data_IF_901701871199
#
_entry.id   IF_901701871199
#
_cell.length_a   1.000
_cell.length_b   1.000
_cell.length_c   1.000
_cell.angle_alpha   90.00
_cell.angle_beta   90.00
_cell.angle_gamma   90.00
#
_symmetry.space_group_name_H-M   'P 1'
#
loop_
_entity.id
_entity.type
_entity.pdbx_description
1 polymer ?
#
# COMPACT_ATOMS: atom_id res chain seq x y z
N UNK A 1 -48.30 12.77 75.97
CA UNK A 1 -49.73 13.36 75.40
C UNK A 1 -49.41 14.03 74.53
N UNK A 2 -50.54 13.26 73.42
CA UNK A 2 -50.71 13.25 71.87
C UNK A 2 -49.93 13.91 70.63
N UNK A 3 -50.00 13.31 69.43
CA UNK A 3 -50.76 12.78 69.12
C UNK A 3 -49.87 12.62 67.43
N UNK A 4 -49.97 12.18 66.90
CA UNK A 4 -50.48 11.57 64.95
C UNK A 4 -49.51 13.02 63.84
N UNK A 5 -49.56 13.25 62.53
CA UNK A 5 -49.61 12.13 61.64
C UNK A 5 -48.52 12.59 61.07
N UNK A 6 -47.36 11.71 59.90
CA UNK A 6 -48.10 11.20 58.41
C UNK A 6 -46.70 10.49 58.28
N UNK A 7 -46.60 8.97 57.98
CA UNK A 7 -47.38 8.73 56.79
C UNK A 7 -46.66 8.82 55.68
N UNK A 8 -45.86 8.26 54.76
CA UNK A 8 -45.49 6.66 54.77
C UNK A 8 -44.85 6.57 53.13
N UNK A 9 -44.08 5.85 52.91
CA UNK A 9 -42.97 5.41 51.80
C UNK A 9 -41.77 5.30 52.17
N UNK A 10 -41.30 4.03 51.82
CA UNK A 10 -41.84 2.68 51.39
C UNK A 10 -40.61 1.99 51.70
N UNK A 11 -41.58 0.49 52.34
CA UNK A 11 -40.19 -0.63 52.22
C UNK A 11 -39.03 -0.79 51.45
N UNK A 12 -38.19 -1.06 52.32
CA UNK A 12 -37.37 -2.78 52.70
C UNK A 12 -37.42 -3.07 51.31
N UNK A 13 -36.58 -4.15 50.74
CA UNK A 13 -35.92 -5.52 50.07
C UNK A 13 -34.96 -5.43 48.81
N UNK A 14 -33.80 -5.31 49.34
CA UNK A 14 -33.28 -6.88 49.72
C UNK A 14 -33.10 -7.43 48.30
N UNK A 15 -31.80 -8.32 47.90
CA UNK A 15 -31.60 -9.26 47.17
C UNK A 15 -30.67 -8.75 45.44
N UNK A 16 -29.17 -9.17 45.76
CA UNK A 16 -28.84 -10.27 45.29
C UNK A 16 -28.24 -9.81 43.52
N UNK A 17 -26.87 -9.67 44.13
CA UNK A 17 -26.12 -9.80 43.23
C UNK A 17 -26.22 -11.55 42.64
N UNK A 18 -26.54 -11.54 41.55
CA UNK A 18 -25.97 -12.81 40.27
C UNK A 18 -26.04 -12.78 39.09
N UNK A 19 -24.57 -12.78 38.46
CA UNK A 19 -24.62 -12.82 36.93
C UNK A 19 -24.96 -14.06 36.06
N UNK A 20 -26.44 -13.87 35.45
CA UNK A 20 -26.15 -15.54 34.35
C UNK A 20 -26.30 -14.83 32.68
N UNK A 21 -25.23 -15.45 32.24
CA UNK A 21 -25.82 -15.46 30.70
C UNK A 21 -25.52 -14.73 29.81
N UNK A 22 -24.41 -14.34 29.16
CA UNK A 22 -24.16 -14.28 27.65
C UNK A 22 -24.50 -15.02 26.79
N UNK A 23 -25.71 -14.03 26.13
CA UNK A 23 -26.65 -14.65 25.59
C UNK A 23 -27.22 -13.54 24.58
N UNK A 24 -26.19 -12.75 23.97
CA UNK A 24 -26.61 -12.14 22.44
C UNK A 24 -26.04 -12.90 21.04
N UNK A 25 -26.81 -13.56 21.00
CA UNK A 25 -27.57 -14.09 19.58
C UNK A 25 -27.10 -13.12 18.32
N UNK A 26 -26.03 -12.90 18.13
CA UNK A 26 -24.80 -13.00 16.91
C UNK A 26 -25.78 -13.36 15.32
N UNK A 27 -27.23 -12.62 15.09
CA UNK A 27 -27.41 -12.84 13.77
C UNK A 27 -26.03 -12.74 12.74
N UNK A 28 -25.96 -14.17 12.41
CA UNK A 28 -24.99 -14.24 11.12
C UNK A 28 -25.70 -13.16 10.04
N UNK A 29 -25.88 -12.09 10.03
CA UNK A 29 -25.43 -11.29 8.97
C UNK A 29 -24.17 -11.82 7.58
N UNK A 30 -25.13 -12.69 6.83
CA UNK A 30 -23.92 -12.79 5.63
C UNK A 30 -23.34 -11.96 5.35
N UNK A 31 -21.62 -12.03 5.46
CA UNK A 31 -20.94 -11.19 4.77
C UNK A 31 -21.85 -11.13 2.96
N UNK A 32 -21.90 -9.84 2.92
CA UNK A 32 -22.22 -9.20 1.30
C UNK A 32 -20.58 -9.05 1.10
N UNK A 33 -20.03 -9.55 0.44
CA UNK A 33 -18.66 -9.01 -0.20
C UNK A 33 -19.03 -7.52 -0.60
N UNK A 34 -18.49 -6.81 0.19
CA UNK A 34 -18.31 -5.10 -0.39
C UNK A 34 -17.57 -5.77 -1.08
N UNK A 35 -17.65 -5.17 -2.61
CA UNK A 35 -16.87 -4.77 -3.37
C UNK A 35 -15.87 -3.35 -3.02
N UNK A 36 -15.16 -3.32 -2.07
CA UNK A 36 -14.15 -2.23 -1.86
C UNK A 36 -13.33 -1.96 -3.44
N UNK A 37 -14.11 -0.86 -3.59
CA UNK A 37 -13.41 -0.15 -4.96
C UNK A 37 -12.25 1.02 -4.27
N UNK A 38 -11.08 0.67 -4.92
CA UNK A 38 -10.32 1.90 -4.26
C UNK A 38 -10.36 3.58 -5.02
N UNK A 39 -10.79 4.50 -4.33
CA UNK A 39 -10.69 5.92 -4.74
C UNK A 39 -10.18 6.17 -5.84
N UNK A 40 -10.42 6.39 -6.60
CA UNK A 40 -9.60 7.19 -7.70
C UNK A 40 -7.98 8.33 -7.34
N UNK A 41 -8.87 8.74 -5.93
CA UNK A 41 -7.98 9.93 -5.35
C UNK A 41 -6.44 9.24 -4.51
N UNK A 42 -6.69 7.94 -4.00
CA UNK A 42 -5.87 7.42 -3.13
C UNK A 42 -4.54 6.53 -4.48
N UNK A 43 -4.91 6.36 -5.05
CA UNK A 43 -4.25 5.33 -6.06
C UNK A 43 -3.59 6.37 -7.20
N UNK A 44 -4.32 7.61 -7.38
CA UNK A 44 -4.03 8.88 -8.02
C UNK A 44 -2.57 9.65 -7.19
N UNK A 45 -3.32 9.42 -5.81
CA UNK A 45 -1.78 9.82 -5.03
C UNK A 45 -0.38 9.30 -5.25
N UNK A 46 -0.16 7.77 -5.37
CA UNK A 46 0.94 7.26 -5.22
C UNK A 46 1.27 7.37 -7.05
N UNK A 47 0.59 7.69 -7.99
CA UNK A 47 1.03 8.17 -9.04
C UNK A 47 1.65 9.70 -9.55
N UNK A 48 0.91 10.79 -8.92
CA UNK A 48 1.83 11.83 -8.65
C UNK A 48 2.73 12.01 -7.65
N UNK A 49 3.09 11.29 -6.66
CA UNK A 49 4.45 10.94 -6.11
C UNK A 49 5.15 10.15 -6.90
N UNK A 50 4.69 9.39 -7.69
CA UNK A 50 6.11 8.93 -8.63
C UNK A 50 6.19 9.13 -10.05
N UNK A 51 5.05 10.08 -10.83
CA UNK A 51 5.41 10.79 -12.28
C UNK A 51 4.91 11.85 -12.03
N UNK A 52 6.38 12.80 -12.67
CA UNK A 52 6.11 14.23 -12.56
C UNK A 52 6.56 14.81 -14.20
N UNK A 53 5.78 15.71 -14.98
CA UNK A 53 6.10 16.27 -16.23
C UNK A 53 7.40 15.40 -16.98
N UNK A 54 6.85 13.97 -17.25
CA UNK A 54 7.29 13.03 -18.13
C UNK A 54 8.61 12.62 -17.39
N UNK A 55 8.72 12.25 -16.21
CA UNK A 55 9.63 11.90 -15.55
C UNK A 55 9.44 11.30 -14.18
N UNK A 56 10.05 10.25 -14.04
CA UNK A 56 10.07 9.42 -12.29
C UNK A 56 10.72 9.98 -11.03
N UNK A 57 10.02 9.74 -10.42
CA UNK A 57 10.34 10.38 -9.30
C UNK A 57 9.95 9.27 -8.03
N UNK A 58 10.59 9.74 -6.66
CA UNK A 58 10.30 8.41 -5.77
C UNK A 58 10.05 9.28 -4.50
N UNK A 59 8.65 9.35 -4.18
CA UNK A 59 8.38 9.84 -3.04
C UNK A 59 8.36 11.14 -2.39
N UNK A 60 8.59 11.96 -4.05
CA UNK A 60 8.57 13.44 -3.85
C UNK A 60 10.38 13.89 -3.58
N UNK A 61 11.24 12.88 -4.04
CA UNK A 61 12.25 12.80 -3.11
C UNK A 61 13.41 13.38 -4.62
N UNK A 62 14.62 13.82 -4.94
CA UNK A 62 15.47 14.53 -5.78
C UNK A 62 15.88 13.07 -5.51
N UNK A 63 16.28 12.77 -6.70
CA UNK A 63 17.54 11.48 -6.87
C UNK A 63 18.78 11.58 -6.50
N UNK A 64 19.53 11.17 -5.83
CA UNK A 64 21.28 11.01 -4.87
C UNK A 64 20.98 12.17 -4.18
N UNK A 65 19.68 12.37 -3.23
CA UNK A 65 19.63 12.19 -1.84
C UNK A 65 20.65 11.88 -1.02
N UNK A 66 21.40 12.34 0.39
CA UNK A 66 21.73 11.17 1.13
C UNK A 66 21.04 10.66 1.67
N UNK A 67 21.21 9.39 2.62
CA UNK A 67 20.51 8.53 3.37
C UNK A 67 19.92 9.53 4.64
N UNK A 68 20.69 9.99 5.39
CA UNK A 68 20.43 11.06 6.09
C UNK A 68 19.13 12.05 6.16
N UNK A 69 19.30 12.53 4.70
CA UNK A 69 18.19 13.81 4.50
C UNK A 69 17.03 13.16 4.22
N UNK A 70 17.38 11.32 3.52
CA UNK A 70 15.67 10.85 3.26
C UNK A 70 15.41 11.13 4.68
N UNK A 71 16.16 10.21 5.91
CA UNK A 71 15.71 9.62 7.04
C UNK A 71 14.93 11.33 7.33
N UNK A 72 15.53 12.08 7.25
CA UNK A 72 14.53 14.00 8.19
C UNK A 72 13.81 14.22 7.52
N UNK A 73 13.90 13.94 5.97
CA UNK A 73 12.79 14.29 5.19
C UNK A 73 11.62 13.71 5.51
N UNK A 74 11.00 12.11 5.42
CA UNK A 74 10.37 11.38 5.61
C UNK A 74 10.33 11.19 6.78
N UNK A 75 10.61 11.39 8.14
CA UNK A 75 10.93 11.91 9.64
C UNK A 75 11.16 10.02 10.03
N UNK A 76 11.93 9.29 9.06
CA UNK A 76 11.85 7.83 9.67
C UNK A 76 13.10 7.71 10.51
N UNK A 77 12.68 6.11 11.21
CA UNK A 77 13.74 5.95 12.40
C UNK A 77 15.16 5.32 11.46
N UNK A 78 16.37 5.88 11.88
CA UNK A 78 17.36 4.99 10.99
C UNK A 78 17.67 3.50 11.63
N UNK A 79 17.35 2.72 10.13
CA UNK A 79 18.11 1.35 10.36
C UNK A 79 19.55 1.28 10.19
N UNK A 80 19.83 0.29 10.86
CA UNK A 80 21.26 -0.48 11.21
C UNK A 80 21.65 -0.66 9.91
N UNK A 81 21.08 -0.80 8.68
CA UNK A 81 21.67 -1.67 7.46
C UNK A 81 22.11 -0.18 6.50
N UNK A 82 23.25 -0.46 5.78
CA UNK A 82 23.65 0.13 5.07
C UNK A 82 23.41 0.93 3.95
N UNK A 83 22.70 -0.25 2.87
CA UNK A 83 21.95 0.00 1.51
C UNK A 83 20.62 -0.14 1.70
N UNK A 84 20.28 -0.24 2.48
CA UNK A 84 18.04 0.00 2.19
C UNK A 84 17.45 0.78 4.06
N UNK A 85 16.71 1.45 3.39
CA UNK A 85 15.37 1.60 4.38
C UNK A 85 14.04 1.18 3.72
N UNK A 86 13.64 0.06 5.03
CA UNK A 86 12.74 -0.73 4.98
C UNK A 86 11.16 0.03 5.84
N UNK A 87 10.02 0.61 5.18
CA UNK A 87 9.06 1.58 6.16
C UNK A 87 7.82 0.92 6.07
N UNK A 88 7.17 0.66 6.85
CA UNK A 88 5.60 0.41 6.38
C UNK A 88 5.13 2.01 5.56
N UNK A 89 4.20 1.61 4.32
CA UNK A 89 3.58 2.61 3.62
C UNK A 89 2.39 2.77 4.16
N UNK A 90 2.32 4.30 3.54
CA UNK A 90 1.15 5.33 3.99
C UNK A 90 -0.03 5.49 3.30
N UNK A 91 0.00 4.66 2.28
CA UNK A 91 -1.35 4.74 1.28
C UNK A 91 -2.08 4.35 1.42
N UNK A 92 -3.83 5.29 1.88
CA UNK A 92 -4.99 4.48 2.48
C UNK A 92 -5.59 3.23 1.88
N UNK A 93 -4.37 2.59 1.75
CA UNK A 93 -5.10 0.79 0.50
C UNK A 93 -6.21 0.25 1.31
N UNK A 94 -6.80 -0.37 1.46
CA UNK A 94 -7.79 -1.11 2.15
C UNK A 94 -6.34 -2.05 3.18
N UNK A 95 -7.23 -2.51 4.24
CA UNK A 95 -6.44 -3.21 5.30
C UNK A 95 -5.78 -4.92 4.94
N UNK A 96 -6.45 -5.21 4.05
CA UNK A 96 -6.11 -6.24 3.12
C UNK A 96 -4.86 -6.77 2.54
N UNK A 97 -4.06 -5.45 1.87
CA UNK A 97 -3.34 -5.29 1.60
C UNK A 97 -2.19 -4.28 2.39
N UNK A 98 -1.36 -5.59 2.67
CA UNK A 98 0.20 -5.03 3.18
C UNK A 98 1.20 -4.11 2.49
N UNK A 99 1.06 -2.94 2.59
CA UNK A 99 2.16 -1.91 2.07
C UNK A 99 3.56 -1.50 2.65
N UNK A 100 4.65 -1.75 1.80
CA UNK A 100 6.05 -1.53 2.07
C UNK A 100 6.62 -0.67 1.04
N UNK A 101 7.51 -0.05 1.80
CA UNK A 101 8.12 1.09 1.01
C UNK A 101 9.81 0.92 1.31
N UNK A 102 10.28 0.59 0.44
CA UNK A 102 11.75 0.26 0.38
C UNK A 102 12.67 1.75 -0.12
N UNK A 103 13.82 2.37 0.41
CA UNK A 103 14.69 2.89 -0.14
C UNK A 103 16.19 2.71 -0.64
N UNK A 104 16.11 2.55 -1.76
CA UNK A 104 17.69 1.65 -2.30
C UNK A 104 18.81 2.78 -1.84
N UNK A 105 20.11 2.53 -1.81
CA UNK A 105 21.34 3.59 -1.46
C UNK A 105 22.49 2.67 -2.34
N UNK A 106 23.09 3.69 -2.98
CA UNK A 106 24.56 3.27 -3.22
C UNK A 106 25.26 4.15 -2.79
N UNK A 107 26.56 4.01 -2.65
CA UNK A 107 27.15 5.34 -1.84
C UNK A 107 26.71 6.40 -1.32
N UNK A 108 25.86 6.10 -0.01
CA UNK A 108 24.90 6.69 1.01
C UNK A 108 23.82 7.68 -0.24
N UNK A 109 23.73 7.88 -1.28
CA UNK A 109 22.84 8.05 -2.36
C UNK A 109 21.84 7.56 -2.76
N UNK A 110 20.44 8.18 -2.33
CA UNK A 110 19.46 7.10 -2.83
C UNK A 110 18.93 7.07 -4.45
N UNK A 111 19.34 5.69 -5.25
CA UNK A 111 18.94 5.81 -6.46
C UNK A 111 18.23 5.16 -7.07
N UNK A 112 17.13 3.92 -6.20
CA UNK A 112 15.86 3.68 -6.33
C UNK A 112 14.89 3.64 -5.25
N UNK A 113 13.68 3.32 -5.66
CA UNK A 113 12.79 3.29 -4.73
C UNK A 113 11.69 2.14 -5.17
N UNK A 114 11.32 1.22 -3.91
CA UNK A 114 10.18 0.39 -4.27
C UNK A 114 8.60 0.74 -3.23
N UNK A 115 7.96 0.36 -4.07
CA UNK A 115 6.31 -0.14 -3.29
C UNK A 115 6.16 -1.53 -3.55
N UNK A 116 6.45 -2.07 -2.42
CA UNK A 116 5.31 -3.38 -2.62
C UNK A 116 4.35 -3.56 -2.02
N UNK A 117 3.02 -4.04 -2.31
CA UNK A 117 2.27 -4.50 -1.89
C UNK A 117 1.53 -6.05 -2.14
N UNK A 118 1.29 -6.22 -0.95
CA UNK A 118 0.89 -7.68 -0.43
C UNK A 118 -0.23 -8.35 -0.04
N UNK A 119 -0.61 -9.23 -0.71
CA UNK A 119 -1.68 -9.90 -0.33
C UNK A 119 -2.28 -11.27 -0.52
N UNK A 120 -2.83 -11.90 0.42
CA UNK A 120 -2.96 -13.62 0.30
C UNK A 120 -4.74 -13.22 -0.56
N UNK A 121 -5.55 -12.12 -0.56
CA UNK A 121 -6.53 -12.59 -1.62
C UNK A 121 -6.64 -12.11 -2.65
N UNK A 122 -6.86 -13.71 -3.30
CA UNK A 122 -6.81 -13.40 -5.11
C UNK A 122 -7.53 -12.45 -5.59
N UNK A 123 -8.84 -12.84 -5.42
CA UNK A 123 -9.69 -11.55 -5.87
C UNK A 123 -9.70 -10.24 -5.54
N UNK A 124 -9.21 -10.02 -4.44
CA UNK A 124 -8.69 -8.29 -3.85
C UNK A 124 -7.43 -8.08 -5.45
N UNK A 125 -6.40 -9.13 -5.16
CA UNK A 125 -5.33 -8.68 -6.13
C UNK A 125 -5.33 -8.58 -7.32
N UNK A 126 -6.59 -9.22 -8.23
CA UNK A 126 -6.89 -9.05 -9.69
C UNK A 126 -7.74 -7.55 -9.66
N UNK A 127 -8.66 -7.53 -8.30
CA UNK A 127 -8.83 -6.15 -8.45
C UNK A 127 -8.54 -5.14 -8.48
N UNK A 128 -7.39 -4.98 -7.67
CA UNK A 128 -6.62 -3.79 -7.99
C UNK A 128 -5.76 -3.76 -9.10
N UNK A 129 -5.43 -5.13 -9.19
CA UNK A 129 -4.66 -4.61 -10.45
C UNK A 129 -5.27 -3.92 -11.80
N UNK A 130 -6.92 -4.49 -11.88
CA UNK A 130 -7.21 -3.67 -12.80
C UNK A 130 -7.70 -2.38 -12.73
N UNK A 131 -7.97 -1.88 -11.32
CA UNK A 131 -7.67 -0.55 -10.81
C UNK A 131 -6.60 0.34 -11.34
N UNK A 132 -5.60 -0.13 -10.65
CA UNK A 132 -4.44 0.37 -11.50
C UNK A 132 -4.23 -0.05 -12.64
N UNK A 133 -4.06 -0.72 -13.20
CA UNK A 133 -4.19 -0.60 -14.45
C UNK A 133 -4.90 0.27 -16.01
N UNK A 134 -6.19 0.92 -15.30
CA UNK A 134 -6.71 1.99 -15.74
C UNK A 134 -6.23 2.87 -15.13
N UNK A 135 -6.00 3.28 -13.97
CA UNK A 135 -4.71 4.83 -13.55
C UNK A 135 -3.65 4.74 -14.36
N UNK A 136 -3.02 4.08 -14.34
CA UNK A 136 -1.26 3.74 -15.37
C UNK A 136 -1.91 3.74 -16.66
N UNK A 137 -2.86 3.61 -17.54
CA UNK A 137 -3.10 4.08 -18.33
C UNK A 137 -3.46 5.71 -18.99
N UNK A 138 -4.07 6.27 -17.87
CA UNK A 138 -4.41 7.30 -17.51
C UNK A 138 -3.78 8.16 -17.64
N UNK A 139 -2.86 8.36 -16.45
CA UNK A 139 -1.47 8.83 -16.32
C UNK A 139 -0.10 8.64 -17.32
N UNK A 140 -0.49 7.71 -17.42
CA UNK A 140 1.47 7.55 -17.98
C UNK A 140 0.96 7.17 -19.53
N UNK A 141 2.52 7.29 -20.70
CA UNK A 141 2.34 6.75 -21.65
C UNK A 141 2.21 5.47 -21.59
N UNK A 142 2.19 4.63 -23.23
CA UNK A 142 2.24 2.92 -23.50
C UNK A 142 3.74 2.91 -22.69
N UNK A 143 3.63 1.61 -21.80
CA UNK A 143 4.75 0.77 -21.41
C UNK A 143 5.46 0.13 -22.69
N UNK A 144 6.97 -0.15 -22.57
CA UNK A 144 7.90 -0.25 -23.43
C UNK A 144 7.79 -1.58 -23.89
N UNK A 145 7.04 -2.37 -22.82
CA UNK A 145 7.16 -4.00 -23.09
C UNK A 145 5.95 -4.67 -22.94
N UNK A 146 5.11 -5.14 -22.07
CA UNK A 146 3.72 -5.71 -22.30
C UNK A 146 2.88 -4.87 -22.46
N UNK A 147 1.98 -5.16 -23.02
CA UNK A 147 0.28 -4.62 -22.67
C UNK A 147 -0.34 -4.55 -21.50
N UNK A 148 -0.34 -2.98 -20.79
CA UNK A 148 -0.57 -2.92 -19.84
C UNK A 148 -2.06 -3.86 -19.09
N UNK A 149 -3.01 -4.70 -20.48
CA UNK A 149 -3.59 -5.49 -19.94
C UNK A 149 -3.59 -6.61 -19.10
N UNK A 150 -2.03 -6.52 -19.07
CA UNK A 150 -1.47 -7.95 -17.79
C UNK A 150 -1.87 -7.63 -16.13
N UNK A 151 -2.44 -6.45 -16.38
CA UNK A 151 -2.79 -6.18 -14.79
C UNK A 151 -4.36 -6.50 -14.80
N UNK A 152 -5.02 -6.48 -16.05
CA UNK A 152 -6.46 -6.86 -15.90
C UNK A 152 -6.66 -8.38 -15.77
N UNK A 153 -5.43 -9.18 -16.06
CA UNK A 153 -5.14 -10.58 -15.43
C UNK A 153 -4.00 -10.56 -14.10
N UNK A 154 -4.28 -9.91 -13.51
CA UNK A 154 -3.13 -10.03 -12.44
C UNK A 154 -2.71 -11.32 -11.81
N UNK A 155 -3.52 -11.85 -11.79
CA UNK A 155 -3.67 -13.48 -11.10
C UNK A 155 -2.82 -14.07 -11.92
N UNK A 156 -2.84 -14.26 -12.82
CA UNK A 156 -2.92 -15.24 -13.84
C UNK A 156 -0.96 -14.45 -14.12
N UNK A 157 -1.14 -13.23 -14.49
CA UNK A 157 0.40 -12.61 -15.00
C UNK A 157 1.07 -12.67 -13.99
N UNK A 158 0.76 -13.11 -12.19
CA UNK A 158 1.95 -12.99 -11.13
C UNK A 158 2.40 -14.33 -11.74
N UNK A 159 1.79 -15.37 -11.93
CA UNK A 159 2.61 -16.60 -11.94
C UNK A 159 3.61 -17.07 -13.28
N UNK A 160 3.52 -15.95 -14.00
CA UNK A 160 4.07 -15.72 -15.39
C UNK A 160 5.45 -14.53 -15.01
N UNK A 161 5.35 -13.73 -14.12
CA UNK A 161 6.44 -12.94 -13.54
C UNK A 161 6.45 -11.70 -14.22
N UNK A 162 5.37 -11.26 -15.21
CA UNK A 162 4.93 -10.55 -15.92
C UNK A 162 5.19 -8.91 -15.87
N UNK A 163 6.16 -8.54 -16.26
CA UNK A 163 6.16 -6.90 -16.04
C UNK A 163 6.05 -5.92 -17.37
N UNK A 164 5.78 -4.49 -16.77
CA UNK A 164 5.80 -3.49 -17.76
C UNK A 164 6.70 -2.44 -17.04
N UNK A 165 7.22 -2.08 -18.13
CA UNK A 165 8.59 -1.18 -17.98
C UNK A 165 8.08 0.27 -18.57
N UNK A 166 8.74 1.55 -18.30
CA UNK A 166 8.23 2.97 -18.49
C UNK A 166 9.35 3.28 -18.52
N UNK A 167 9.89 4.24 -19.30
CA UNK A 167 11.47 5.02 -19.52
C UNK A 167 10.69 6.81 -19.21
N UNK A 168 11.19 7.15 -18.16
CA UNK A 168 10.82 9.05 -17.94
C UNK A 168 11.83 9.80 -19.33
N UNK A 169 11.18 11.11 -19.20
CA UNK A 169 12.54 11.82 -20.45
C UNK A 169 13.59 11.82 -20.34
N UNK A 170 14.24 12.28 -18.67
CA UNK A 170 15.75 12.29 -18.37
C UNK A 170 15.92 10.70 -18.01
N UNK A 171 15.67 9.61 -18.83
CA UNK A 171 16.02 8.62 -18.66
C UNK A 171 15.67 7.60 -17.00
N UNK A 172 15.07 8.58 -15.73
CA UNK A 172 14.47 7.97 -14.97
C UNK A 172 13.54 6.43 -15.46
N UNK A 173 13.37 5.55 -14.58
CA UNK A 173 12.35 4.05 -15.49
C UNK A 173 11.20 4.25 -13.61
N UNK A 174 10.21 3.20 -14.04
CA UNK A 174 9.55 2.69 -14.02
C UNK A 174 9.45 1.22 -13.78
N UNK A 175 9.43 -0.03 -12.92
CA UNK A 175 8.98 -1.18 -13.52
C UNK A 175 7.80 -1.22 -12.96
N UNK A 176 6.77 -2.13 -13.15
CA UNK A 176 5.71 -2.94 -12.42
C UNK A 176 5.93 -4.14 -12.83
N UNK A 177 6.16 -4.79 -11.63
CA UNK A 177 6.17 -6.48 -11.81
C UNK A 177 4.84 -7.23 -10.62
N UNK A 178 4.52 -8.17 -11.29
CA UNK A 178 3.37 -9.17 -10.52
C UNK A 178 3.87 -10.20 -10.15
N UNK A 179 4.24 -11.24 -9.12
CA UNK A 179 4.43 -12.34 -8.81
C UNK A 179 3.72 -12.82 -7.72
N UNK A 180 3.87 -14.41 -7.95
CA UNK A 180 3.56 -15.20 -6.38
C UNK A 180 4.87 -15.71 -5.92
N UNK A 181 4.06 -15.21 -4.50
CA UNK A 181 5.70 -15.33 -3.51
C UNK A 181 4.82 -16.96 -2.56
N UNK A 182 6.19 -17.88 -2.25
CA UNK A 182 6.12 -18.99 -2.00
C UNK A 182 5.28 -19.43 -0.90
N UNK A 183 4.24 -18.71 0.02
CA UNK A 183 3.33 -18.63 0.94
C UNK A 183 1.97 -18.20 0.29
N UNK A 184 1.87 -18.56 -1.31
CA UNK A 184 0.50 -17.90 -1.74
C UNK A 184 -0.52 -16.20 -1.55
N UNK A 185 1.14 -15.56 -1.12
CA UNK A 185 0.66 -13.93 -1.49
C UNK A 185 0.88 -13.79 -2.45
N UNK A 186 0.00 -12.74 -3.02
CA UNK A 186 0.10 -12.32 -3.91
C UNK A 186 0.96 -11.08 -3.87
N UNK A 187 1.79 -10.48 -5.11
CA UNK A 187 2.36 -9.37 -4.74
C UNK A 187 2.48 -8.67 -6.21
N UNK A 188 3.04 -7.22 -5.96
CA UNK A 188 2.51 -6.46 -6.90
C UNK A 188 3.69 -5.34 -6.30
N UNK A 189 4.97 -5.24 -7.38
CA UNK A 189 5.98 -4.79 -6.76
C UNK A 189 6.22 -3.12 -8.03
N UNK A 190 6.54 -2.01 -7.60
CA UNK A 190 6.31 -0.85 -8.05
C UNK A 190 7.89 -0.14 -7.88
N UNK A 191 9.09 -0.88 -8.56
CA UNK A 191 10.45 -0.26 -8.78
C UNK A 191 10.36 1.10 -9.36
N UNK A 192 11.11 2.40 -8.90
CA UNK A 192 11.32 3.05 -9.42
C UNK A 192 13.20 3.98 -9.24
N UNK A 193 13.16 4.24 -10.13
CA UNK A 193 14.70 4.09 -10.66
C UNK A 193 14.98 5.55 -11.09
N UNK A 194 15.91 6.33 -10.45
CA UNK A 194 17.30 7.29 -10.67
C UNK A 194 17.41 7.23 -12.31
N UNK A 195 17.70 8.64 -12.76
CA UNK A 195 18.37 8.67 -14.23
C UNK A 195 19.72 8.12 -14.39
N UNK A 196 20.19 6.24 -14.33
CA UNK A 196 21.82 5.77 -14.36
C UNK A 196 22.24 6.98 -15.55
N UNK A 197 23.15 6.64 -15.08
CA UNK A 197 24.65 8.00 -15.91
C UNK A 197 24.65 6.89 -17.25
N UNK A 198 24.64 6.81 -18.40
CA UNK A 198 24.93 6.61 -19.57
C UNK A 198 25.93 5.74 -19.32
N UNK A 199 25.76 4.10 -19.76
CA UNK A 199 27.02 3.28 -19.56
C UNK A 199 28.14 3.37 -20.52
N UNK A 200 29.13 4.73 -20.60
CA UNK A 200 30.15 4.70 -21.77
C UNK A 200 30.65 3.61 -22.19
N UNK A 201 30.74 2.36 -21.76
CA UNK A 201 31.32 1.20 -22.47
C UNK A 201 30.51 0.30 -23.05
N UNK A 202 28.81 0.77 -23.57
CA UNK A 202 28.44 0.30 -24.63
C UNK A 202 28.33 1.28 -26.24
N UNK A 203 28.80 1.93 -25.93
CA UNK A 203 29.16 2.74 -27.30
C UNK A 203 30.22 2.06 -28.41
N UNK A 204 29.58 0.65 -29.12
CA UNK A 204 30.17 0.12 -29.92
C UNK A 204 29.97 0.78 -31.10
#
# INVERSE_FOLDING_TARGET
>A
MNKTRMLFLCLITVLSVVITASGCSFHKKSAQSEIYTYSDETLGQLLAATYQEGTFIFEGLPWLISKQEVIDKQKLIQSDDDDWLIVEGTFPLNASIKQTVIYNFQDDQLVSGEYRFATSDNNHFAQWGKELGVLLSKWLPKPRTENIEILDQADISAQQGNNLLWQGVDRSSMKVSLSVTGQEDYLLLMHVASPLPEREGLKK
#
